data_IF_295356841285
#
_entry.id   IF_295356841285
#
_cell.length_a   1.000
_cell.length_b   1.000
_cell.length_c   1.000
_cell.angle_alpha   90.00
_cell.angle_beta   90.00
_cell.angle_gamma   90.00
#
_symmetry.space_group_name_H-M   'P 1'
#
loop_
_entity.id
_entity.type
_entity.pdbx_description
1 polymer ?
#
# COMPACT_ATOMS: atom_id res chain seq x y z
N UNK A 1 25.40 -14.65 0.80
CA UNK A 1 24.36 -15.24 0.62
C UNK A 1 23.27 -14.72 1.33
N UNK A 2 22.52 -13.64 1.13
CA UNK A 2 21.36 -13.23 1.85
C UNK A 2 21.26 -11.14 1.03
N UNK A 3 20.37 -10.71 0.51
CA UNK A 3 18.39 -11.28 0.39
C UNK A 3 18.38 -11.10 -0.55
N UNK A 4 17.30 -12.11 -1.25
CA UNK A 4 16.47 -11.90 -2.56
C UNK A 4 15.52 -10.49 -2.38
N UNK A 5 16.14 -9.80 -2.46
CA UNK A 5 14.29 -8.89 -2.96
C UNK A 5 13.88 -9.14 -4.19
N UNK A 6 13.10 -10.53 -3.82
CA UNK A 6 12.49 -10.84 -4.69
C UNK A 6 11.19 -9.95 -5.44
N UNK A 7 11.50 -9.19 -6.71
CA UNK A 7 10.80 -8.29 -6.82
C UNK A 7 9.02 -8.59 -6.72
N UNK A 8 8.56 -7.23 -5.82
CA UNK A 8 7.34 -7.19 -5.57
C UNK A 8 6.31 -7.42 -7.07
N UNK A 9 5.75 -8.23 -7.15
CA UNK A 9 5.10 -8.25 -8.91
C UNK A 9 4.58 -7.02 -9.02
N UNK A 10 4.94 -6.95 -10.75
CA UNK A 10 4.99 -5.42 -10.96
C UNK A 10 3.56 -4.88 -11.48
N UNK A 11 2.68 -5.40 -10.86
CA UNK A 11 1.27 -5.04 -10.23
C UNK A 11 0.95 -3.14 -10.24
N UNK A 12 0.66 -2.65 -11.77
CA UNK A 12 0.20 -1.49 -11.29
C UNK A 12 -0.91 -1.15 -9.88
N UNK A 13 0.53 -0.05 -9.24
CA UNK A 13 -0.71 0.12 -7.88
C UNK A 13 -1.39 1.64 -8.41
N UNK A 14 -2.93 1.23 -7.86
CA UNK A 14 -3.37 2.93 -8.37
C UNK A 14 -3.16 3.94 -6.96
N UNK A 15 -2.87 4.89 -7.96
CA UNK A 15 -3.04 6.36 -6.78
C UNK A 15 -4.63 6.23 -6.67
N UNK A 16 -4.83 6.93 -5.13
CA UNK A 16 -6.20 7.64 -5.32
C UNK A 16 -5.31 9.20 -4.39
N UNK A 17 -6.12 9.94 -5.27
CA UNK A 17 -6.44 11.29 -4.00
C UNK A 17 -6.94 11.49 -3.09
N UNK A 18 -6.70 12.45 -2.47
CA UNK A 18 -7.25 12.60 -0.37
C UNK A 18 -8.59 13.50 -1.18
N UNK A 19 -9.90 12.21 -0.71
CA UNK A 19 -11.29 12.75 -0.47
C UNK A 19 -11.67 12.36 -2.09
N UNK A 20 -10.97 11.35 -2.41
CA UNK A 20 -11.82 10.36 -3.47
C UNK A 20 -12.33 9.31 -3.09
N UNK A 21 -13.55 8.52 -3.32
CA UNK A 21 -14.30 7.85 -3.45
C UNK A 21 -13.30 6.58 -2.99
N UNK A 22 -13.00 5.72 -1.59
CA UNK A 22 -12.46 4.26 -1.75
C UNK A 22 -13.61 3.13 -3.02
N UNK A 23 -12.37 2.78 -3.49
CA UNK A 23 -13.00 1.49 -4.67
C UNK A 23 -13.30 0.26 -3.22
N UNK A 24 -14.50 -0.14 -3.21
CA UNK A 24 -14.97 -1.19 -2.74
C UNK A 24 -14.41 -2.79 -2.64
N UNK A 25 -13.82 -2.89 -3.86
CA UNK A 25 -12.88 -4.00 -4.65
C UNK A 25 -11.22 -3.54 -4.19
N UNK A 26 -11.24 -3.13 -3.76
CA UNK A 26 -9.97 -2.70 -3.63
C UNK A 26 -9.12 -2.97 -1.70
N UNK A 27 -7.86 -3.00 -1.59
CA UNK A 27 -6.97 -2.79 -0.33
C UNK A 27 -6.84 -0.97 -0.75
N UNK A 28 -6.78 -0.17 0.63
CA UNK A 28 -6.40 1.22 0.62
C UNK A 28 -4.89 0.96 1.38
N UNK A 29 -3.66 1.08 1.22
CA UNK A 29 -2.36 1.98 1.73
C UNK A 29 -2.20 3.09 1.68
N UNK A 30 -2.13 3.93 2.65
CA UNK A 30 -2.57 5.30 3.04
C UNK A 30 -0.59 5.42 3.75
N UNK A 31 0.12 6.13 2.79
CA UNK A 31 1.43 6.22 2.84
C UNK A 31 1.37 7.73 3.49
N UNK A 32 1.74 7.95 4.65
CA UNK A 32 2.40 9.12 5.58
C UNK A 32 3.29 8.90 6.39
N UNK A 33 4.11 10.28 6.86
CA UNK A 33 5.21 10.35 7.73
C UNK A 33 4.92 10.37 9.23
N UNK A 34 5.16 9.89 9.69
CA UNK A 34 5.18 9.92 11.26
C UNK A 34 6.53 9.69 12.02
N UNK A 35 6.48 10.34 12.98
CA UNK A 35 7.86 10.12 14.03
C UNK A 35 9.42 10.01 12.79
N UNK A 36 9.02 11.04 11.89
CA UNK A 36 10.31 11.24 11.45
C UNK A 36 10.51 9.98 9.94
N UNK A 37 9.64 9.19 10.06
CA UNK A 37 10.01 8.33 8.74
C UNK A 37 8.99 8.27 7.82
N UNK A 38 9.07 7.68 6.72
CA UNK A 38 7.64 7.82 5.81
C UNK A 38 7.32 5.80 6.24
N UNK A 39 5.92 5.68 6.78
CA UNK A 39 5.24 4.67 6.66
C UNK A 39 3.62 4.68 5.89
N UNK A 40 3.39 3.40 6.50
CA UNK A 40 2.00 2.98 5.65
C UNK A 40 1.07 2.09 6.13
N UNK A 41 -0.29 2.49 6.33
CA UNK A 41 -1.17 1.62 7.15
C UNK A 41 -2.01 0.87 5.92
N UNK A 42 -2.30 0.32 6.33
CA UNK A 42 -3.08 -0.83 5.59
C UNK A 42 -4.82 -0.96 5.76
N UNK A 43 -5.49 -0.46 5.13
CA UNK A 43 -6.82 -1.07 5.25
C UNK A 43 -7.72 -1.47 4.26
N UNK A 44 -8.92 -2.69 4.08
CA UNK A 44 -9.76 -3.02 3.65
C UNK A 44 -10.86 -2.78 3.84
N UNK A 45 -11.77 -2.81 3.39
CA UNK A 45 -13.50 -3.03 3.94
C UNK A 45 -13.72 -2.92 5.41
N UNK A 46 -13.18 -3.74 5.85
CA UNK A 46 -12.95 -3.94 7.84
C UNK A 46 -11.82 -4.42 8.36
N UNK A 47 -10.37 -4.10 7.78
CA UNK A 47 -9.53 -3.80 9.12
C UNK A 47 -8.46 -2.80 8.78
N UNK A 48 -8.66 -2.15 9.82
CA UNK A 48 -7.52 -1.24 10.33
C UNK A 48 -6.49 -1.57 10.67
N UNK A 49 -5.29 -1.66 10.27
CA UNK A 49 -3.90 -2.39 10.64
C UNK A 49 -3.56 -1.69 12.15
N UNK A 50 -3.29 -2.06 13.21
CA UNK A 50 -3.39 -1.51 14.77
C UNK A 50 -1.59 -0.77 14.58
N UNK A 51 -1.07 -0.96 13.80
CA UNK A 51 0.56 -0.37 13.86
C UNK A 51 1.24 0.17 11.95
N UNK A 52 1.46 1.61 12.25
CA UNK A 52 2.06 2.04 11.35
C UNK A 52 3.13 0.93 10.65
N UNK A 53 3.03 0.26 9.39
CA UNK A 53 4.57 -0.24 8.93
C UNK A 53 5.43 0.74 7.92
N UNK A 54 6.77 -0.35 8.18
CA UNK A 54 7.47 0.66 6.81
C UNK A 54 6.74 0.20 5.27
N UNK A 55 6.69 0.64 4.43
CA UNK A 55 5.82 0.65 2.96
C UNK A 55 5.75 -0.28 2.41
N UNK A 56 6.90 -1.14 2.40
CA UNK A 56 7.07 -2.86 1.42
C UNK A 56 6.67 -3.52 2.08
N UNK A 57 6.53 -3.32 3.70
CA UNK A 57 5.68 -4.28 4.72
C UNK A 57 4.53 -4.38 4.23
N UNK A 58 3.80 -2.97 4.73
CA UNK A 58 2.69 -2.26 4.21
C UNK A 58 1.82 -3.42 2.87
N UNK A 59 2.65 -3.13 1.64
CA UNK A 59 2.54 -3.37 0.83
C UNK A 59 2.29 -4.93 0.38
N UNK A 60 3.12 -5.93 1.23
CA UNK A 60 2.80 -7.06 1.37
C UNK A 60 1.56 -7.63 2.04
N UNK A 61 1.12 -7.03 3.29
CA UNK A 61 0.21 -6.82 3.64
C UNK A 61 -0.95 -7.11 2.96
N UNK A 62 -0.51 -5.69 2.27
CA UNK A 62 -2.04 -5.39 1.47
C UNK A 62 -2.44 -6.37 0.15
N UNK A 63 -1.08 -6.45 -0.10
CA UNK A 63 -1.33 -8.14 -1.25
C UNK A 63 -1.30 -9.46 -0.70
N UNK A 64 -1.29 -9.70 0.86
CA UNK A 64 -1.40 -11.08 1.10
C UNK A 64 -3.55 -10.75 1.20
N UNK A 65 -3.86 -9.46 1.94
CA UNK A 65 -4.77 -9.32 2.12
C UNK A 65 -6.17 -9.28 0.90
N UNK A 66 -5.45 -8.88 -0.46
CA UNK A 66 -6.24 -8.56 -1.63
C UNK A 66 -6.44 -9.93 -2.39
N UNK A 67 -5.79 -10.95 -1.82
CA UNK A 67 -5.91 -12.99 -2.44
C UNK A 67 -6.61 -12.95 -1.09
N UNK A 68 -6.39 -12.64 0.05
CA UNK A 68 -7.27 -13.43 0.92
C UNK A 68 -9.23 -13.51 0.55
N UNK A 69 -9.14 -11.81 0.40
CA UNK A 69 -10.20 -11.56 0.30
C UNK A 69 -11.26 -11.60 -1.16
N UNK A 70 -10.09 -12.21 -2.40
CA UNK A 70 -10.55 -11.66 -3.76
C UNK A 70 -10.77 -10.37 -3.98
N UNK A 71 -9.64 -9.41 -3.72
CA UNK A 71 -10.01 -8.31 -4.35
C UNK A 71 -9.24 -8.01 -5.52
N UNK A 72 -9.68 -7.30 -6.70
CA UNK A 72 -9.17 -7.07 -7.52
C UNK A 72 -8.05 -5.95 -7.49
N UNK A 73 -7.35 -5.16 -6.88
CA UNK A 73 -6.93 -4.02 -6.71
C UNK A 73 -6.28 -3.79 -5.62
N UNK A 74 -4.86 -3.00 -5.07
CA UNK A 74 -4.28 -2.64 -4.14
C UNK A 74 -4.40 -0.93 -4.83
N UNK A 75 -4.95 0.31 -3.56
CA UNK A 75 -5.00 1.45 -3.96
C UNK A 75 -4.26 2.24 -3.18
N UNK A 76 -3.54 2.99 -3.28
CA UNK A 76 -2.40 3.73 -2.59
C UNK A 76 -2.85 5.46 -2.24
N UNK A 77 -2.71 6.06 -1.65
CA UNK A 77 -2.87 7.62 -1.27
C UNK A 77 -1.48 7.88 -0.23
N UNK A 78 -1.03 8.97 -1.10
CA UNK A 78 0.03 9.42 -0.52
C UNK A 78 -0.34 10.91 0.05
N UNK A 79 -0.34 10.81 1.49
CA UNK A 79 -1.15 12.05 2.00
C UNK A 79 0.01 13.23 2.71
N UNK A 80 1.50 12.32 2.93
CA UNK A 80 2.36 13.48 3.38
C UNK A 80 3.85 12.38 2.75
N UNK A 81 4.77 13.03 2.01
CA UNK A 81 5.88 12.57 2.11
C UNK A 81 5.78 12.62 -0.24
N UNK A 82 7.08 11.51 -0.44
CA UNK A 82 7.28 10.96 -1.95
C UNK A 82 6.83 9.27 -2.16
N UNK A 83 6.24 9.02 -3.12
CA UNK A 83 6.36 7.63 -3.71
C UNK A 83 7.89 6.81 -4.15
N UNK A 84 8.27 6.48 -3.55
CA UNK A 84 9.98 5.70 -3.74
C UNK A 84 9.71 4.54 -5.13
N UNK A 85 10.55 4.38 -6.22
CA UNK A 85 10.09 3.54 -7.19
C UNK A 85 10.26 2.21 -7.04
N UNK A 86 11.11 1.74 -5.79
CA UNK A 86 11.63 1.07 -5.69
C UNK A 86 10.60 0.40 -4.43
N UNK A 87 9.40 1.32 -4.43
CA UNK A 87 7.93 0.42 -3.74
C UNK A 87 7.18 -0.41 -4.40
N UNK A 88 7.01 0.18 -6.30
CA UNK A 88 6.22 -0.72 -7.22
C UNK A 88 5.81 0.65 -7.87
N UNK A 89 5.57 0.35 -8.97
CA UNK A 89 4.89 1.69 -9.61
C UNK A 89 3.39 1.96 -9.27
N UNK A 90 3.33 3.23 -9.18
CA UNK A 90 2.34 3.95 -9.19
C UNK A 90 1.43 4.82 -9.80
N UNK A 91 0.34 4.03 -10.51
CA UNK A 91 -0.20 4.63 -11.50
C UNK A 91 -1.62 5.84 -11.32
N UNK A 92 -1.90 6.65 -12.20
CA UNK A 92 -2.79 8.17 -11.48
C UNK A 92 -4.39 7.18 -12.16
#
# INVERSE_FOLDING_TARGET
MISGAKAMSTSELKRLHPHQRHPHDAVIVTVRRALGRTVADVAAVEVIADFPLPVPAALRAAETMRQENGLNRIAVIVDDGDWKPEWGLLVD
#
